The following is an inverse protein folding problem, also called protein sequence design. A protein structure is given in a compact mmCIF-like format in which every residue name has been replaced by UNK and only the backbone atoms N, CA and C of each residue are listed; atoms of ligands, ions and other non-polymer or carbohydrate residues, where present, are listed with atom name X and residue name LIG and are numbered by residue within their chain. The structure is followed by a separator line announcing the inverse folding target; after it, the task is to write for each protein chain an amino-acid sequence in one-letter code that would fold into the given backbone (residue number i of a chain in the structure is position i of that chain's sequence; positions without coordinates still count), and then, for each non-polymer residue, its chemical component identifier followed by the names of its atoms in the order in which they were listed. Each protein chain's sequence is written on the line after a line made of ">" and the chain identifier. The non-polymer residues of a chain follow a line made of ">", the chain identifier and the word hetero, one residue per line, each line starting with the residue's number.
data_IF_419966212410
#
_entry.id   IF_419966212410
#
_cell.length_a   1.000
_cell.length_b   1.000
_cell.length_c   1.000
_cell.angle_alpha   90.00
_cell.angle_beta   90.00
_cell.angle_gamma   90.00
#
_symmetry.space_group_name_H-M   'P 1'
#
loop_
_entity.id
_entity.type
_entity.pdbx_description
1 polymer ?
#
# COMPACT_ATOMS: atom_id res chain seq x y z
N UNK A 1 -15.69 -11.72 12.71
CA UNK A 1 -15.24 -10.20 11.60
C UNK A 1 -13.99 -10.05 12.55
N UNK A 2 -13.06 -9.45 12.17
CA UNK A 2 -12.12 -9.17 13.15
C UNK A 2 -12.34 -7.90 13.17
N UNK A 3 -12.28 -7.13 13.90
CA UNK A 3 -12.18 -5.59 14.11
C UNK A 3 -11.33 -4.52 13.09
N UNK A 4 -11.46 -3.85 13.13
CA UNK A 4 -11.01 -2.44 11.57
C UNK A 4 -9.47 -2.41 11.94
N UNK A 5 -9.22 -2.25 13.57
CA UNK A 5 -7.58 -1.80 14.02
C UNK A 5 -7.00 -3.14 13.67
N UNK A 6 -7.04 -4.53 14.22
CA UNK A 6 -6.30 -5.79 13.95
C UNK A 6 -6.40 -5.66 12.70
N UNK A 7 -7.19 -5.77 11.56
CA UNK A 7 -6.93 -5.37 10.19
C UNK A 7 -5.70 -4.76 9.58
N UNK A 8 -5.78 -3.31 10.47
CA UNK A 8 -5.00 -2.29 9.80
C UNK A 8 -3.58 -2.44 10.02
N UNK A 9 -3.25 -3.00 11.67
CA UNK A 9 -2.56 -3.40 12.04
C UNK A 9 -1.52 -4.85 11.52
N UNK A 10 -2.62 -5.33 10.82
CA UNK A 10 -1.87 -7.01 10.15
C UNK A 10 -1.62 -6.20 8.84
N UNK A 11 -2.11 -5.74 8.22
CA UNK A 11 -1.76 -4.79 7.20
C UNK A 11 -0.34 -3.97 7.16
N UNK A 12 0.04 -3.40 8.32
CA UNK A 12 0.84 -2.75 8.47
C UNK A 12 2.32 -3.36 9.04
N UNK A 13 2.20 -5.06 9.70
CA UNK A 13 3.10 -5.85 10.15
C UNK A 13 3.45 -6.58 9.08
N UNK A 14 2.75 -6.86 7.82
CA UNK A 14 3.20 -7.83 7.28
C UNK A 14 3.52 -7.29 5.71
N UNK A 15 2.28 -6.39 5.39
CA UNK A 15 2.76 -5.81 4.18
C UNK A 15 3.07 -4.54 3.68
N UNK A 16 2.73 -3.70 4.67
CA UNK A 16 3.68 -2.73 4.23
C UNK A 16 5.23 -2.70 5.00
N UNK A 17 5.21 -3.47 6.27
CA UNK A 17 7.17 -3.66 6.36
C UNK A 17 7.77 -4.29 5.72
N UNK A 18 7.46 -5.30 4.94
CA UNK A 18 7.90 -5.90 3.58
C UNK A 18 7.89 -4.64 2.45
N UNK A 19 6.96 -3.78 2.15
CA UNK A 19 6.98 -2.82 1.08
C UNK A 19 7.97 -1.76 1.15
N UNK A 20 8.40 -1.50 2.56
CA UNK A 20 9.24 -0.48 3.30
C UNK A 20 10.43 -0.70 2.97
N UNK A 21 10.52 -1.99 3.68
CA UNK A 21 12.28 -2.54 3.27
C UNK A 21 12.83 -2.70 1.64
N UNK A 22 11.87 -3.39 0.90
CA UNK A 22 12.17 -3.57 -0.43
C UNK A 22 11.54 -2.37 -1.13
N UNK A 23 11.78 -1.50 -0.87
CA UNK A 23 11.68 -0.22 -1.97
C UNK A 23 12.52 0.82 -2.47
N UNK A 24 14.08 0.18 -2.01
CA UNK A 24 14.68 0.49 -3.41
C UNK A 24 14.88 -0.66 -4.58
N UNK A 25 14.19 -1.93 -4.23
CA UNK A 25 14.03 -3.04 -5.43
C UNK A 25 12.44 -2.39 -5.99
N UNK A 26 11.96 -2.53 -5.72
CA UNK A 26 10.36 -2.42 -6.23
C UNK A 26 10.26 -0.98 -7.09
N UNK A 27 10.79 0.01 -6.35
CA UNK A 27 10.81 1.57 -6.90
C UNK A 27 12.01 1.50 -8.17
N UNK A 28 12.77 0.37 -8.28
CA UNK A 28 13.05 0.91 -9.86
C UNK A 28 13.12 0.19 -10.69
N UNK A 29 12.13 -0.91 -10.51
CA UNK A 29 11.74 -1.80 -11.60
C UNK A 29 10.79 -1.27 -12.44
N UNK A 30 10.11 -2.12 -13.41
CA UNK A 30 9.52 -1.77 -14.07
C UNK A 30 7.93 -1.83 -14.24
N UNK A 31 7.18 -0.75 -14.61
CA UNK A 31 5.51 -0.22 -14.53
C UNK A 31 4.87 -1.56 -14.40
N UNK A 32 5.24 -2.88 -15.17
CA UNK A 32 4.40 -3.78 -14.82
C UNK A 32 4.52 -4.06 -13.54
N UNK A 33 5.58 -4.61 -12.74
CA UNK A 33 5.75 -5.15 -11.37
C UNK A 33 5.07 -4.26 -10.12
N UNK A 34 4.96 -2.60 -10.43
CA UNK A 34 4.75 -1.68 -9.58
C UNK A 34 2.74 -2.02 -10.06
N UNK A 35 2.60 -2.13 -11.33
CA UNK A 35 0.99 -2.20 -11.20
C UNK A 35 0.63 -3.61 -10.24
N UNK A 36 1.43 -4.94 -10.88
CA UNK A 36 0.91 -6.60 -9.92
C UNK A 36 1.09 -5.98 -8.66
N UNK A 37 2.24 -5.07 -7.68
CA UNK A 37 1.70 -4.48 -6.42
C UNK A 37 1.01 -4.06 -6.13
N UNK A 38 0.47 -2.64 -6.75
CA UNK A 38 -0.49 -2.30 -7.01
C UNK A 38 -1.92 -3.02 -6.47
N UNK A 39 -2.01 -4.03 -7.43
CA UNK A 39 -3.07 -4.76 -7.90
C UNK A 39 -3.61 -5.65 -5.96
N UNK A 40 -1.87 -5.93 -5.80
CA UNK A 40 -2.06 -6.69 -4.69
C UNK A 40 -2.59 -6.01 -3.38
N UNK A 41 -2.02 -4.70 -3.45
CA UNK A 41 -2.62 -3.47 -2.24
C UNK A 41 -4.26 -3.56 -2.36
N UNK A 42 -4.69 -3.60 -3.12
CA UNK A 42 -6.29 -3.40 -3.85
C UNK A 42 -7.00 -4.42 -2.91
N UNK A 43 -6.01 -5.61 -3.58
CA UNK A 43 -6.90 -6.97 -2.71
C UNK A 43 -6.81 -6.77 -1.07
N UNK A 44 -5.95 -6.73 -0.63
CA UNK A 44 -5.56 -6.83 1.04
C UNK A 44 -6.49 -5.06 1.20
N UNK A 45 -6.58 -4.04 1.14
CA UNK A 45 -7.61 -3.17 1.21
C UNK A 45 -9.05 -3.60 1.20
N UNK A 46 -9.63 -4.44 0.20
CA UNK A 46 -10.81 -5.00 0.04
C UNK A 46 -10.93 -6.26 0.68
N UNK A 47 -10.38 -6.63 1.33
CA UNK A 47 -10.28 -7.61 2.42
C UNK A 47 -10.69 -6.98 4.00
N UNK A 48 -9.53 -5.76 3.89
CA UNK A 48 -9.90 -4.73 5.16
C UNK A 48 -11.22 -4.52 5.22
N UNK A 49 -11.72 -3.84 3.98
CA UNK A 49 -12.79 -3.19 4.10
C UNK A 49 -14.29 -3.66 3.96
N UNK A 50 -14.44 -5.37 3.65
CA UNK A 50 -14.67 -6.46 3.62
C UNK A 50 -16.22 -6.19 2.19
N UNK A 51 -15.43 -5.37 1.34
CA UNK A 51 -15.98 -5.20 -0.38
C UNK A 51 -16.20 -6.49 -1.01
N UNK A 52 -16.61 -6.44 -2.37
CA UNK A 52 -16.99 -7.41 -3.41
C UNK A 52 -15.69 -6.80 -4.33
N UNK A 53 -15.05 -7.54 -5.04
CA UNK A 53 -14.32 -7.62 -6.24
C UNK A 53 -14.70 -6.35 -7.23
N UNK A 54 -15.91 -5.39 -7.70
CA UNK A 54 -16.24 -4.56 -8.69
C UNK A 54 -15.99 -3.86 -7.92
N UNK A 55 -15.78 -2.98 -6.59
CA UNK A 55 -16.11 -1.90 -5.91
C UNK A 55 -14.63 -1.26 -6.11
N UNK A 56 -15.20 -0.15 -6.27
CA UNK A 56 -14.00 1.02 -5.96
C UNK A 56 -12.39 0.78 -5.07
N UNK A 57 -12.06 1.29 -4.57
CA UNK A 57 -10.74 0.81 -3.65
C UNK A 57 -10.91 2.28 -3.31
N UNK A 58 -10.53 3.17 -3.86
CA UNK A 58 -9.84 4.26 -3.76
C UNK A 58 -10.78 5.63 -2.66
N UNK A 59 -11.93 5.46 -1.93
CA UNK A 59 -12.38 6.34 -0.98
C UNK A 59 -11.31 5.40 0.07
N UNK A 60 -11.51 4.04 -0.16
CA UNK A 60 -10.75 3.33 1.43
C UNK A 60 -9.00 3.42 1.25
N UNK A 61 -8.41 3.81 0.39
CA UNK A 61 -7.00 4.53 0.47
C UNK A 61 -7.30 5.69 1.09
N UNK A 62 -8.06 6.69 0.91
CA UNK A 62 -8.22 8.20 1.76
C UNK A 62 -8.57 7.56 3.42
N UNK A 63 -9.47 7.08 2.89
CA UNK A 63 -10.22 6.37 4.78
C UNK A 63 -9.49 5.70 6.06
N UNK A 64 -8.69 5.12 4.92
CA UNK A 64 -7.41 4.66 5.78
C UNK A 64 -6.31 4.88 5.96
N UNK A 65 -6.12 6.30 4.83
CA UNK A 65 -4.86 6.84 4.76
C UNK A 65 -3.23 6.22 4.27
N UNK A 66 -3.49 5.38 3.33
CA UNK A 66 -3.05 4.38 3.15
C UNK A 66 -2.26 4.92 1.73
N UNK A 67 -1.47 5.45 1.52
CA UNK A 67 -0.81 5.60 0.25
C UNK A 67 -0.37 4.89 -0.86
N UNK A 68 -0.87 4.94 -2.08
CA UNK A 68 -0.55 4.14 -3.09
C UNK A 68 1.06 3.57 -3.24
N UNK A 69 1.22 2.49 -3.83
CA UNK A 69 2.34 2.26 -3.82
C UNK A 69 3.46 2.93 -4.90
N UNK A 70 3.09 3.50 -6.31
CA UNK A 70 3.65 4.32 -7.02
C UNK A 70 3.39 6.12 -6.36
N UNK A 71 3.24 6.29 -5.35
CA UNK A 71 3.14 7.26 -4.67
C UNK A 71 3.96 7.37 -3.56
N UNK A 72 3.97 6.29 -2.73
CA UNK A 72 4.87 5.47 -1.40
C UNK A 72 6.53 5.97 -1.90
N UNK A 73 6.94 5.88 -2.89
CA UNK A 73 8.36 5.82 -3.45
C UNK A 73 8.76 7.00 -3.30
N UNK A 74 7.87 8.12 -4.18
CA UNK A 74 8.29 9.40 -4.20
C UNK A 74 8.32 10.16 -3.28
N UNK A 75 6.93 9.87 -2.56
CA UNK A 75 7.42 10.24 -0.98
C UNK A 75 8.62 9.82 -0.11
N UNK A 76 9.05 8.63 -0.21
CA UNK A 76 9.85 8.41 0.70
C UNK A 76 11.45 8.85 0.09
N UNK A 77 11.72 9.19 -1.63
CA UNK A 77 12.60 9.93 -1.69
C UNK A 77 12.44 11.84 -1.47
N UNK A 78 11.30 12.29 -1.95
CA UNK A 78 11.20 13.26 -1.16
C UNK A 78 11.50 13.45 0.14
N UNK A 79 11.37 12.41 1.22
CA UNK A 79 11.67 12.43 2.59
C UNK A 79 13.03 12.32 3.10
N UNK A 80 13.82 11.59 1.98
CA UNK A 80 15.35 11.36 2.28
C UNK A 80 15.97 12.92 1.63
N UNK A 81 15.24 13.03 0.78
CA UNK A 81 16.08 14.21 0.12
C UNK A 81 15.81 15.95 1.02
N UNK A 82 15.02 15.50 1.49
CA UNK A 82 14.61 17.20 2.86
C UNK A 82 15.29 16.48 3.93
N UNK A 83 15.28 15.93 4.40
CA UNK A 83 16.68 15.27 5.54
C UNK A 83 17.85 14.88 4.85
N UNK A 84 18.60 15.52 4.18
CA UNK A 84 19.91 15.60 3.57
C UNK A 84 19.94 17.22 3.71
#
# INVERSE_FOLDING_TARGET
>A
MFPFRIKLLLYNSLFMSHLSYCHLVWGTTSRTNVNRLLVIQKKMIRMMANIGFYYSTENYFKLYNILKIPCLYRYKLACFYKNL
#
